data_IF_898008113864
#
_entry.id   IF_898008113864
#
_cell.length_a   1.000
_cell.length_b   1.000
_cell.length_c   1.000
_cell.angle_alpha   90.00
_cell.angle_beta   90.00
_cell.angle_gamma   90.00
#
_symmetry.space_group_name_H-M   'P 1'
#
loop_
_entity.id
_entity.type
_entity.pdbx_description
1 polymer ?
#
# COMPACT_ATOMS: atom_id res chain seq x y z
N UNK A 1 10.81 -35.50 54.57
CA UNK A 1 9.89 -36.00 52.98
C UNK A 1 8.90 -34.79 52.80
N UNK A 2 9.73 -33.62 51.85
CA UNK A 2 8.42 -32.59 52.15
C UNK A 2 8.26 -32.89 50.34
N UNK A 3 6.99 -33.45 50.51
CA UNK A 3 6.06 -33.13 48.74
C UNK A 3 5.99 -32.54 48.33
N UNK A 4 6.61 -32.11 47.52
CA UNK A 4 6.53 -30.98 46.20
C UNK A 4 5.74 -31.43 44.73
N UNK A 5 4.26 -30.73 45.40
CA UNK A 5 3.58 -30.56 44.47
C UNK A 5 2.45 -29.81 44.49
N UNK A 6 2.90 -28.50 43.52
CA UNK A 6 2.38 -27.29 43.84
C UNK A 6 2.73 -26.86 41.90
N UNK A 7 1.72 -27.21 41.34
CA UNK A 7 1.31 -27.48 39.97
C UNK A 7 0.07 -26.10 39.91
N UNK A 8 0.58 -24.87 39.03
CA UNK A 8 0.08 -23.97 39.58
C UNK A 8 0.61 -22.63 38.62
N UNK A 9 0.96 -22.54 37.14
CA UNK A 9 1.39 -21.64 37.16
C UNK A 9 -0.35 -20.79 36.61
N UNK A 10 -0.71 -20.21 37.47
CA UNK A 10 -1.57 -18.78 37.05
C UNK A 10 -1.42 -17.99 36.02
N UNK A 11 -1.78 -18.25 34.75
CA UNK A 11 -1.07 -17.57 33.68
C UNK A 11 -2.28 -15.98 33.78
N UNK A 12 -1.85 -15.11 34.15
CA UNK A 12 -2.13 -14.06 34.68
C UNK A 12 -3.08 -13.65 32.82
N UNK A 13 -4.78 -14.05 33.07
CA UNK A 13 -5.35 -14.20 31.83
C UNK A 13 -5.31 -12.51 31.99
N UNK A 14 -4.60 -11.90 30.74
CA UNK A 14 -4.51 -10.45 30.11
C UNK A 14 -6.03 -10.24 30.00
N UNK A 15 -6.35 -9.00 31.39
CA UNK A 15 -7.50 -8.94 30.91
C UNK A 15 -8.18 -8.02 29.85
N UNK A 16 -8.87 -8.78 28.89
CA UNK A 16 -9.05 -8.11 27.75
C UNK A 16 -10.63 -7.80 27.58
N UNK A 17 -10.64 -6.51 27.51
CA UNK A 17 -12.75 -5.92 27.10
C UNK A 17 -13.15 -7.03 26.46
N UNK A 18 -13.96 -7.99 26.38
CA UNK A 18 -14.82 -8.71 25.68
C UNK A 18 -16.41 -8.03 25.19
N UNK A 19 -16.16 -6.60 24.85
CA UNK A 19 -17.48 -6.08 23.93
C UNK A 19 -16.48 -4.28 23.31
N UNK A 20 -16.86 -3.93 22.25
CA UNK A 20 -16.32 -3.13 22.14
C UNK A 20 -17.97 -2.57 21.86
N UNK A 21 -17.69 -1.03 22.19
CA UNK A 21 -19.12 -0.22 22.19
C UNK A 21 -19.97 -0.27 20.72
N UNK A 22 -21.01 -0.53 20.55
CA UNK A 22 -21.96 -0.29 19.47
C UNK A 22 -22.16 0.98 19.07
N UNK A 23 -21.69 1.85 17.87
CA UNK A 23 -22.22 3.08 17.64
C UNK A 23 -21.32 4.40 18.57
N UNK A 24 -19.87 4.04 18.35
CA UNK A 24 -18.67 5.31 18.50
C UNK A 24 -18.79 6.00 17.96
N UNK A 25 -18.73 7.30 17.62
CA UNK A 25 -18.62 8.24 17.07
C UNK A 25 -17.91 8.50 15.88
N UNK A 26 -16.68 8.09 16.66
CA UNK A 26 -15.66 7.98 16.17
C UNK A 26 -15.20 6.96 14.83
N UNK A 27 -15.98 5.67 15.04
CA UNK A 27 -15.79 4.66 14.37
C UNK A 27 -16.51 5.35 13.07
N UNK A 28 -17.78 6.16 13.23
CA UNK A 28 -18.67 6.16 12.62
C UNK A 28 -18.44 7.55 11.63
N UNK A 29 -17.60 8.45 11.85
CA UNK A 29 -16.99 9.46 11.50
C UNK A 29 -15.91 8.57 9.87
N UNK A 30 -14.93 7.72 10.66
CA UNK A 30 -13.66 7.70 10.04
C UNK A 30 -14.39 6.70 9.31
N UNK A 31 -15.48 5.80 9.25
CA UNK A 31 -16.27 5.30 7.67
C UNK A 31 -16.61 6.41 6.79
N UNK A 32 -17.23 7.12 7.21
CA UNK A 32 -17.58 8.07 6.57
C UNK A 32 -16.46 8.71 5.85
N UNK A 33 -15.48 9.06 6.65
CA UNK A 33 -13.97 10.12 5.45
C UNK A 33 -13.28 8.97 4.55
N UNK A 34 -13.41 7.39 4.92
CA UNK A 34 -13.28 6.42 4.25
C UNK A 34 -13.86 6.16 3.32
N UNK A 35 -15.75 5.92 3.11
CA UNK A 35 -16.34 5.94 1.79
C UNK A 35 -15.80 7.21 1.15
N UNK A 36 -15.76 8.24 1.31
CA UNK A 36 -15.14 9.67 0.51
C UNK A 36 -13.73 9.45 -0.50
N UNK A 37 -12.86 8.62 0.94
CA UNK A 37 -11.44 8.24 -0.44
C UNK A 37 -11.35 6.97 -1.32
N UNK A 38 -12.70 6.09 -0.84
CA UNK A 38 -13.03 5.11 -1.55
C UNK A 38 -13.51 5.73 -3.05
N UNK A 39 -14.70 6.56 -2.75
CA UNK A 39 -14.56 6.97 -3.45
C UNK A 39 -14.76 7.96 -4.43
N UNK A 40 -13.24 8.21 -4.67
CA UNK A 40 -12.09 9.41 -5.17
C UNK A 40 -11.25 8.38 -5.95
N UNK A 41 -10.77 7.26 -5.33
CA UNK A 41 -10.68 6.04 -6.37
C UNK A 41 -11.64 5.48 -7.16
N UNK A 42 -12.72 5.33 -7.33
CA UNK A 42 -13.96 5.22 -8.24
C UNK A 42 -13.87 6.40 -9.09
N UNK A 43 -13.60 7.12 -9.23
CA UNK A 43 -13.49 8.42 -9.88
C UNK A 43 -12.15 8.27 -10.74
N UNK A 44 -10.59 8.12 -10.09
CA UNK A 44 -9.46 7.63 -10.40
C UNK A 44 -9.73 6.13 -11.92
N UNK A 45 -10.69 5.29 -11.08
CA UNK A 45 -10.83 4.51 -11.98
C UNK A 45 -11.96 4.47 -13.54
N UNK A 46 -12.39 5.66 -13.05
CA UNK A 46 -13.62 6.04 -14.24
C UNK A 46 -12.80 7.28 -14.78
N UNK A 47 -11.77 7.78 -14.61
CA UNK A 47 -10.81 8.72 -15.59
C UNK A 47 -9.90 7.57 -16.13
N UNK A 48 -9.84 6.37 -15.72
CA UNK A 48 -8.20 5.58 -16.22
C UNK A 48 -9.05 4.69 -17.11
N UNK A 49 -10.77 4.88 -17.42
CA UNK A 49 -11.65 4.04 -18.59
C UNK A 49 -11.86 5.02 -19.70
N UNK A 50 -11.70 6.41 -19.17
CA UNK A 50 -11.96 7.07 -20.08
C UNK A 50 -13.21 8.02 -20.00
N UNK A 51 -14.09 7.46 -18.79
CA UNK A 51 -15.35 7.69 -18.82
C UNK A 51 -15.78 9.11 -18.15
N UNK A 52 -14.50 9.67 -17.58
CA UNK A 52 -14.40 11.21 -17.39
C UNK A 52 -13.09 11.41 -17.61
N UNK A 53 -13.01 12.88 -18.43
CA UNK A 53 -11.87 13.87 -18.77
C UNK A 53 -11.05 14.10 -17.75
N UNK A 54 -10.82 13.85 -16.48
CA UNK A 54 -10.24 14.81 -15.94
C UNK A 54 -8.81 14.60 -15.63
N UNK A 55 -8.25 15.26 -15.52
CA UNK A 55 -6.63 15.99 -15.51
C UNK A 55 -6.04 15.89 -14.12
N UNK A 56 -7.16 16.33 -12.79
CA UNK A 56 -6.68 16.57 -11.75
C UNK A 56 -8.10 16.10 -11.37
N UNK A 57 -7.72 15.44 -9.46
CA UNK A 57 -8.48 14.98 -8.45
C UNK A 57 -8.38 16.33 -7.39
N UNK A 58 -9.00 17.54 -6.80
CA UNK A 58 -8.17 18.00 -5.43
C UNK A 58 -9.24 17.30 -4.46
N UNK A 59 -8.28 17.24 -3.33
CA UNK A 59 -8.93 16.66 -2.27
C UNK A 59 -9.27 17.48 -1.05
N UNK A 60 -10.30 17.57 -0.70
CA UNK A 60 -10.79 18.44 0.25
C UNK A 60 -10.93 20.11 0.34
N UNK A 61 -10.59 20.20 -1.25
CA UNK A 61 -10.10 21.43 -1.68
C UNK A 61 -11.62 22.33 -2.40
N UNK A 62 -12.49 23.28 -1.72
CA UNK A 62 -13.53 23.69 -1.81
C UNK A 62 -15.08 22.69 -1.35
N UNK A 63 -15.09 21.38 -2.50
CA UNK A 63 -15.78 20.51 -2.17
C UNK A 63 -14.89 18.98 -1.15
N UNK A 64 -15.97 18.20 -1.54
CA UNK A 64 -15.43 17.09 -0.98
C UNK A 64 -14.04 16.27 -1.58
N UNK A 65 -14.56 16.05 -3.20
CA UNK A 65 -13.39 16.31 -4.32
C UNK A 65 -14.12 17.17 -5.17
N UNK A 66 -12.94 17.81 -5.97
CA UNK A 66 -12.88 18.77 -7.35
C UNK A 66 -12.19 18.52 -8.36
N UNK A 67 -12.63 18.39 -9.23
CA UNK A 67 -12.12 17.45 -10.84
C UNK A 67 -11.97 18.60 -11.51
N UNK A 68 -10.45 19.02 -11.88
CA UNK A 68 -10.22 19.63 -13.11
C UNK A 68 -10.43 18.57 -14.45
N UNK A 69 -10.87 19.22 -15.49
CA UNK A 69 -10.84 18.98 -16.90
C UNK A 69 -9.71 19.76 -17.82
N UNK A 70 -9.74 19.19 -18.90
CA UNK A 70 -8.77 20.20 -20.10
C UNK A 70 -9.23 21.47 -20.03
N UNK A 71 -10.46 21.48 -20.50
CA UNK A 71 -10.86 22.75 -20.81
C UNK A 71 -10.66 24.04 -19.49
N UNK A 72 -10.10 23.57 -18.04
CA UNK A 72 -10.32 24.43 -17.55
C UNK A 72 -11.34 24.54 -16.55
N UNK A 73 -12.19 23.53 -16.51
CA UNK A 73 -13.51 23.52 -15.61
C UNK A 73 -13.35 22.83 -14.63
N UNK A 74 -14.08 23.02 -13.49
CA UNK A 74 -13.87 21.78 -12.38
C UNK A 74 -15.46 21.59 -12.04
N UNK A 75 -15.24 20.18 -11.76
CA UNK A 75 -16.75 19.16 -11.68
C UNK A 75 -16.81 19.04 -9.73
N UNK A 76 -17.38 19.94 -9.12
CA UNK A 76 -17.51 19.81 -7.50
C UNK A 76 -18.19 18.05 -7.26
N UNK A 77 -18.01 17.50 -6.50
CA UNK A 77 -18.36 16.22 -5.97
C UNK A 77 -18.72 17.13 -4.28
N UNK A 78 -20.00 16.71 -3.92
CA UNK A 78 -20.43 16.07 -2.44
C UNK A 78 -20.67 14.78 -2.23
N UNK A 79 -19.86 14.21 -1.21
CA UNK A 79 -19.88 12.91 -1.24
C UNK A 79 -20.56 12.70 0.72
N UNK A 80 -21.35 12.00 0.30
CA UNK A 80 -22.83 11.63 2.04
C UNK A 80 -23.01 10.28 1.83
N UNK A 81 -22.41 10.00 2.97
CA UNK A 81 -23.44 8.72 3.62
C UNK A 81 -24.31 8.75 4.43
N UNK A 82 -25.32 7.85 3.72
CA UNK A 82 -26.59 7.65 5.28
C UNK A 82 -26.77 6.43 5.70
N UNK A 83 -27.79 6.01 6.61
CA UNK A 83 -27.70 4.43 7.00
C UNK A 83 -28.91 4.44 6.56
N UNK A 84 -29.24 2.87 6.73
CA UNK A 84 -31.09 2.15 5.70
C UNK A 84 -31.38 3.32 6.27
N UNK A 85 -31.74 3.26 7.82
CA UNK A 85 -33.15 3.75 8.73
C UNK A 85 -33.61 4.95 8.19
N UNK A 86 -32.58 5.98 7.91
CA UNK A 86 -33.21 7.21 7.03
C UNK A 86 -33.64 7.39 6.29
N UNK A 87 -34.06 6.09 5.34
CA UNK A 87 -34.54 6.19 4.09
C UNK A 87 -33.91 7.03 2.97
N UNK A 88 -34.28 7.00 2.05
CA UNK A 88 -33.98 7.61 0.73
C UNK A 88 -34.26 9.28 0.92
N UNK A 89 -33.02 10.05 0.67
CA UNK A 89 -32.52 11.36 -0.04
C UNK A 89 -34.12 11.87 -0.33
N UNK A 90 -34.18 13.22 0.19
CA UNK A 90 -35.19 14.25 -0.21
C UNK A 90 -34.57 16.02 0.30
N UNK A 91 -35.39 16.36 -0.47
CA UNK A 91 -34.93 17.88 -0.20
C UNK A 91 -35.29 19.01 1.34
N UNK A 92 -35.60 17.78 2.40
CA UNK A 92 -35.57 17.70 3.71
C UNK A 92 -34.31 17.35 4.44
N UNK A 93 -33.28 16.97 3.64
CA UNK A 93 -32.57 16.23 4.18
C UNK A 93 -31.46 17.24 4.61
N UNK A 94 -30.84 17.68 5.96
CA UNK A 94 -30.15 18.59 6.10
C UNK A 94 -28.67 18.49 5.04
N UNK A 95 -27.73 17.02 5.21
CA UNK A 95 -26.92 16.95 4.54
C UNK A 95 -27.31 17.41 3.24
N UNK A 96 -28.07 17.09 2.45
CA UNK A 96 -28.03 17.49 0.57
C UNK A 96 -28.90 18.82 0.91
N UNK A 97 -29.29 19.63 1.60
CA UNK A 97 -29.80 20.91 1.89
C UNK A 97 -28.20 21.49 1.74
N UNK A 98 -27.33 21.19 2.41
CA UNK A 98 -25.93 21.78 2.99
C UNK A 98 -25.52 21.48 1.83
N UNK A 99 -24.99 20.45 1.73
CA UNK A 99 -24.52 20.30 0.03
C UNK A 99 -25.06 21.15 -1.03
N UNK A 100 -26.14 21.31 -1.30
CA UNK A 100 -26.49 22.44 -2.36
C UNK A 100 -26.13 23.70 -1.79
N UNK A 101 -26.20 23.99 -0.79
CA UNK A 101 -25.50 25.28 -0.11
C UNK A 101 -24.05 26.02 -0.40
N UNK A 102 -23.37 24.58 -0.30
CA UNK A 102 -22.07 24.92 -0.75
C UNK A 102 -21.92 25.08 -1.91
N UNK A 103 -22.43 24.00 -3.26
CA UNK A 103 -22.54 24.23 -4.42
C UNK A 103 -22.94 25.87 -4.86
N UNK A 104 -23.55 26.79 -4.27
CA UNK A 104 -24.46 27.41 -4.68
C UNK A 104 -23.29 28.59 -3.96
N UNK A 105 -22.77 28.27 -3.12
CA UNK A 105 -21.37 29.38 -2.56
C UNK A 105 -20.33 29.17 -3.59
N UNK A 106 -19.88 27.72 -4.31
CA UNK A 106 -18.62 27.72 -5.13
C UNK A 106 -19.02 28.50 -6.41
N UNK A 107 -20.07 28.11 -7.01
CA UNK A 107 -20.71 28.72 -7.86
C UNK A 107 -20.65 30.30 -7.64
N UNK A 108 -20.87 30.75 -6.74
CA UNK A 108 -20.70 32.32 -6.32
C UNK A 108 -19.60 33.25 -6.51
N UNK A 109 -18.52 32.22 -6.04
CA UNK A 109 -17.16 32.51 -5.82
C UNK A 109 -16.51 32.22 -7.29
N UNK A 110 -16.41 31.07 -7.73
CA UNK A 110 -15.81 31.52 -9.48
C UNK A 110 -16.97 30.63 -10.31
N UNK A 111 -17.79 31.48 -10.61
CA UNK A 111 -18.90 31.70 -11.76
C UNK A 111 -18.85 31.03 -13.20
N UNK A 112 -17.66 31.28 -13.82
CA UNK A 112 -17.47 30.51 -15.23
C UNK A 112 -16.33 29.78 -14.71
N UNK A 113 -15.78 29.17 -13.51
CA UNK A 113 -14.59 27.77 -13.38
C UNK A 113 -15.48 26.60 -13.31
N UNK A 114 -17.06 26.71 -12.90
CA UNK A 114 -17.41 25.22 -12.21
C UNK A 114 -18.64 24.88 -13.39
N UNK A 115 -18.04 23.35 -13.86
CA UNK A 115 -18.90 22.82 -14.32
C UNK A 115 -19.91 22.10 -14.04
N UNK A 116 -20.07 20.90 -13.81
CA UNK A 116 -21.60 19.96 -13.60
C UNK A 116 -20.97 19.43 -12.02
N UNK A 117 -22.10 19.68 -10.86
CA UNK A 117 -21.73 19.66 -9.97
C UNK A 117 -22.40 18.41 -9.25
N UNK A 118 -21.84 16.87 -8.40
CA UNK A 118 -22.64 16.02 -8.24
C UNK A 118 -22.59 15.97 -7.17
N UNK A 119 -23.76 15.15 -6.44
CA UNK A 119 -24.03 14.80 -4.91
C UNK A 119 -24.20 13.22 -5.12
N UNK A 120 -23.37 12.69 -3.83
CA UNK A 120 -23.31 10.92 -4.23
C UNK A 120 -23.48 10.35 -2.83
N UNK A 121 -24.75 9.40 -3.09
CA UNK A 121 -24.45 8.67 -1.97
C UNK A 121 -24.90 7.01 -1.58
N UNK A 122 -24.35 6.44 -0.45
CA UNK A 122 -24.83 5.06 -0.51
C UNK A 122 -26.32 4.82 -0.17
N UNK A 123 -27.26 5.65 -0.44
CA UNK A 123 -28.24 5.42 0.01
C UNK A 123 -29.39 6.44 -1.44
N UNK A 124 -30.19 5.48 -1.69
CA UNK A 124 -31.35 6.14 -2.58
C UNK A 124 -31.58 7.58 -2.76
N UNK A 125 -31.89 7.66 -3.36
CA UNK A 125 -32.94 9.18 -3.58
C UNK A 125 -34.46 8.79 -3.98
N UNK A 126 -35.50 9.57 -3.30
CA UNK A 126 -36.98 9.06 -3.59
C UNK A 126 -37.17 9.08 -4.52
N UNK A 127 -38.04 7.93 -4.83
CA UNK A 127 -38.90 8.05 -6.00
C UNK A 127 -40.56 8.30 -5.56
N UNK A 128 -41.06 9.07 -6.43
CA UNK A 128 -42.25 9.57 -6.43
C UNK A 128 -42.89 9.14 -8.41
N UNK A 129 -44.11 8.18 -7.98
CA UNK A 129 -44.82 7.73 -9.50
C UNK A 129 -45.73 8.80 -9.59
N UNK A 130 -46.04 8.72 -10.58
CA UNK A 130 -47.20 9.65 -11.56
C UNK A 130 -48.67 10.00 -10.94
N UNK A 131 -48.28 8.14 -10.22
CA UNK A 131 -50.17 7.88 -9.12
C UNK A 131 -49.77 8.81 -8.16
N UNK A 132 -49.08 9.08 -7.39
CA UNK A 132 -48.93 9.79 -6.04
C UNK A 132 -49.84 10.79 -6.28
N UNK A 133 -51.05 11.77 -5.36
CA UNK A 133 -51.72 12.63 -5.03
C UNK A 133 -50.81 13.88 -3.91
N UNK A 134 -49.91 13.09 -3.02
CA UNK A 134 -49.24 13.85 -2.65
C UNK A 134 -48.29 14.82 -3.66
N UNK A 135 -48.93 16.02 -3.99
CA UNK A 135 -48.30 16.86 -4.22
C UNK A 135 -46.96 17.95 -3.67
N UNK A 136 -47.03 17.82 -2.24
CA UNK A 136 -45.91 18.45 -1.51
C UNK A 136 -44.48 17.12 -1.43
N UNK A 137 -45.06 15.67 -1.31
CA UNK A 137 -43.52 14.89 -1.36
C UNK A 137 -43.33 15.06 -2.92
N UNK A 138 -43.85 15.43 -4.03
CA UNK A 138 -43.26 15.30 -5.46
C UNK A 138 -42.63 16.55 -5.81
N UNK A 139 -43.31 17.31 -4.82
CA UNK A 139 -42.15 18.90 -5.26
C UNK A 139 -40.87 18.77 -4.45
N UNK A 140 -40.67 17.71 -3.51
CA UNK A 140 -39.31 17.60 -2.80
C UNK A 140 -38.46 16.34 -2.88
N UNK A 141 -39.18 15.35 -4.23
CA UNK A 141 -38.58 14.29 -4.55
C UNK A 141 -37.15 15.26 -5.45
N UNK A 142 -36.08 14.66 -5.18
CA UNK A 142 -35.14 15.28 -5.43
C UNK A 142 -34.84 15.22 -7.21
N UNK A 143 -34.74 14.26 -7.77
CA UNK A 143 -35.05 13.38 -9.16
C UNK A 143 -35.99 14.25 -10.29
N UNK A 144 -37.08 14.78 -9.57
CA UNK A 144 -38.09 15.22 -10.18
C UNK A 144 -38.45 16.80 -10.23
N UNK A 145 -37.71 17.07 -9.17
CA UNK A 145 -37.32 18.44 -9.08
C UNK A 145 -36.19 18.94 -9.76
N UNK A 146 -35.03 18.07 -10.14
CA UNK A 146 -34.08 18.64 -10.95
C UNK A 146 -34.46 18.77 -11.85
N UNK A 147 -34.95 16.98 -12.69
CA UNK A 147 -35.46 17.05 -14.17
C UNK A 147 -36.60 18.61 -14.44
N UNK A 148 -37.68 18.67 -14.11
CA UNK A 148 -38.25 20.04 -14.08
C UNK A 148 -37.81 21.01 -13.96
N UNK A 149 -36.18 21.28 -13.50
CA UNK A 149 -35.63 22.89 -13.44
C UNK A 149 -34.94 22.62 -14.81
N UNK A 150 -34.74 21.76 -14.90
CA UNK A 150 -33.28 21.57 -16.24
C UNK A 150 -34.68 21.77 -17.74
N UNK A 151 -35.77 21.08 -17.20
CA UNK A 151 -36.77 21.22 -18.52
C UNK A 151 -37.10 22.89 -18.68
N UNK A 152 -37.09 23.69 -17.28
CA UNK A 152 -37.67 25.21 -17.51
C UNK A 152 -36.54 25.94 -18.58
N UNK A 153 -37.53 26.70 -19.29
CA UNK A 153 -36.53 27.79 -19.72
C UNK A 153 -35.96 28.90 -18.82
N UNK A 154 -36.92 29.10 -18.25
CA UNK A 154 -36.63 30.59 -17.18
C UNK A 154 -36.80 29.96 -15.75
N UNK A 155 -36.40 30.69 -14.59
CA UNK A 155 -36.84 30.72 -13.08
C UNK A 155 -38.57 31.34 -13.26
N UNK A 156 -39.10 31.92 -14.21
CA UNK A 156 -40.55 31.65 -14.03
C UNK A 156 -41.21 30.81 -14.90
N UNK A 157 -40.81 29.80 -15.10
CA UNK A 157 -41.17 28.26 -15.60
C UNK A 157 -41.72 27.56 -14.62
N UNK A 158 -41.04 27.48 -13.60
CA UNK A 158 -41.04 26.49 -12.16
C UNK A 158 -42.49 26.47 -11.83
N UNK A 159 -43.38 25.68 -12.57
CA UNK A 159 -44.22 25.05 -12.13
C UNK A 159 -45.12 24.64 -10.39
N UNK A 160 -46.12 24.21 -9.92
CA UNK A 160 -46.28 23.85 -9.13
C UNK A 160 -46.34 22.16 -9.31
N UNK A 161 -45.84 20.94 -8.61
CA UNK A 161 -45.55 21.72 -7.25
C UNK A 161 -44.53 21.98 -6.35
N UNK A 162 -42.94 21.90 -7.62
CA UNK A 162 -41.86 22.19 -7.46
C UNK A 162 -41.35 23.27 -7.12
N UNK A 163 -42.25 24.62 -7.08
CA UNK A 163 -42.00 25.72 -6.96
C UNK A 163 -41.81 26.24 -5.69
N UNK A 164 -42.82 25.48 -5.03
CA UNK A 164 -43.01 25.77 -3.33
C UNK A 164 -41.46 25.50 -2.53
N UNK A 165 -41.42 23.77 -3.11
CA UNK A 165 -40.37 23.51 -2.60
C UNK A 165 -39.00 23.99 -2.82
N UNK A 166 -38.99 24.56 -4.22
CA UNK A 166 -37.72 25.73 -4.89
C UNK A 166 -37.48 26.68 -3.36
N UNK A 167 -38.66 27.36 -3.34
CA UNK A 167 -38.44 28.40 -2.53
C UNK A 167 -38.09 28.42 -1.04
N UNK A 168 -39.29 27.45 -0.60
CA UNK A 168 -38.63 26.83 0.99
C UNK A 168 -37.00 26.46 0.75
N UNK A 169 -36.24 26.09 -0.13
CA UNK A 169 -34.67 25.55 -0.19
C UNK A 169 -33.98 26.49 -0.24
N UNK A 170 -34.54 28.13 -0.96
CA UNK A 170 -33.90 29.22 -1.21
C UNK A 170 -33.93 30.08 0.05
N UNK A 171 -34.76 29.44 0.73
CA UNK A 171 -35.20 30.33 1.80
C UNK A 171 -34.34 29.85 3.32
N UNK A 172 -34.15 28.57 2.72
CA UNK A 172 -33.46 27.76 3.99
C UNK A 172 -31.71 27.76 3.67
N UNK A 173 -31.79 28.69 2.89
CA UNK A 173 -30.12 28.64 2.35
C UNK A 173 -29.78 29.92 2.22
N UNK A 174 -30.54 30.85 2.12
CA UNK A 174 -30.46 32.46 2.19
C UNK A 174 -29.91 32.84 0.53
N UNK A 175 -30.25 31.87 -0.70
CA UNK A 175 -29.75 31.98 -1.65
C UNK A 175 -30.19 32.78 -2.35
N UNK A 176 -29.68 33.48 -3.49
CA UNK A 176 -30.51 34.06 -4.48
C UNK A 176 -31.30 32.99 -5.42
N UNK A 177 -32.51 33.45 -5.87
CA UNK A 177 -33.58 32.27 -6.49
C UNK A 177 -32.95 32.32 -8.25
N UNK A 178 -32.08 33.30 -8.89
CA UNK A 178 -31.68 33.02 -10.01
C UNK A 178 -30.40 32.53 -10.01
N UNK A 179 -29.65 32.45 -9.26
CA UNK A 179 -28.30 31.65 -8.65
C UNK A 179 -28.74 30.05 -8.36
N UNK A 180 -29.69 29.81 -7.47
CA UNK A 180 -30.21 28.63 -6.68
C UNK A 180 -30.56 27.85 -8.23
N UNK A 181 -31.46 28.38 -8.95
CA UNK A 181 -32.04 27.92 -10.43
C UNK A 181 -30.75 27.33 -11.02
N UNK A 182 -29.80 28.05 -11.52
CA UNK A 182 -28.68 27.66 -12.31
C UNK A 182 -27.71 26.38 -11.61
N UNK A 183 -27.81 26.71 -10.50
CA UNK A 183 -27.04 25.82 -9.78
C UNK A 183 -27.64 24.68 -9.95
N UNK A 184 -28.99 24.22 -9.32
CA UNK A 184 -29.92 23.23 -9.34
C UNK A 184 -29.69 22.12 -10.70
N UNK A 185 -29.45 23.23 -12.36
CA UNK A 185 -30.17 22.75 -13.29
C UNK A 185 -28.79 21.80 -13.80
N UNK A 186 -27.48 22.17 -12.84
CA UNK A 186 -26.13 21.36 -12.81
C UNK A 186 -25.85 20.41 -12.28
N UNK A 187 -26.70 20.75 -10.94
CA UNK A 187 -26.53 19.54 -9.92
C UNK A 187 -26.79 17.73 -10.99
N UNK A 188 -26.54 16.95 -10.51
CA UNK A 188 -26.71 15.15 -10.27
C UNK A 188 -26.23 14.37 -9.34
N UNK A 189 -27.53 13.47 -9.56
CA UNK A 189 -27.68 12.76 -8.17
C UNK A 189 -27.21 11.66 -8.75
N UNK A 190 -25.99 11.01 -7.70
CA UNK A 190 -25.35 9.32 -7.98
C UNK A 190 -25.33 8.46 -6.89
N UNK A 191 -25.94 7.37 -7.23
CA UNK A 191 -26.52 6.12 -6.45
C UNK A 191 -24.65 5.32 -6.30
N UNK A 192 -23.76 5.90 -5.31
CA UNK A 192 -22.63 4.87 -4.96
C UNK A 192 -22.83 3.65 -4.42
N UNK A 193 -21.67 3.13 -4.24
CA UNK A 193 -21.95 1.73 -3.72
C UNK A 193 -22.38 1.91 -2.23
N UNK A 194 -22.64 0.72 -1.57
CA UNK A 194 -23.46 0.35 -0.47
C UNK A 194 -21.85 0.38 0.51
N UNK A 195 -22.02 0.68 1.75
CA UNK A 195 -20.70 1.11 2.82
C UNK A 195 -20.28 -0.07 3.24
N UNK A 196 -21.24 -1.38 3.15
CA UNK A 196 -20.55 -2.67 3.96
C UNK A 196 -19.73 -3.25 2.56
N UNK A 197 -20.22 -2.85 1.14
CA UNK A 197 -19.40 -3.97 0.53
C UNK A 197 -18.78 -3.29 -0.31
N UNK A 198 -18.25 -1.72 -0.47
CA UNK A 198 -17.59 -0.70 -0.78
C UNK A 198 -16.38 -1.74 -1.39
N UNK A 199 -15.57 -2.00 -0.17
CA UNK A 199 -14.43 -2.17 -0.17
C UNK A 199 -14.13 -3.50 -1.43
N UNK A 200 -15.19 -4.84 -1.33
CA UNK A 200 -15.14 -5.35 -2.50
C UNK A 200 -15.87 -4.80 -3.85
N UNK A 201 -16.47 -4.55 -3.66
CA UNK A 201 -16.99 -3.62 -4.92
C UNK A 201 -15.72 -3.31 -5.63
N UNK A 202 -15.30 -1.91 -5.14
CA UNK A 202 -13.88 -1.39 -5.45
C UNK A 202 -13.22 -2.41 -5.98
N UNK A 203 -12.63 -3.41 -4.93
CA UNK A 203 -11.47 -4.12 -5.53
C UNK A 203 -11.90 -5.10 -6.68
N UNK A 204 -12.89 -5.85 -6.82
CA UNK A 204 -13.38 -6.93 -7.82
C UNK A 204 -14.05 -6.23 -8.85
N UNK A 205 -14.99 -5.22 -8.80
CA UNK A 205 -15.85 -5.09 -9.41
C UNK A 205 -15.50 -3.43 -10.75
N UNK A 206 -14.61 -2.74 -9.94
CA UNK A 206 -13.69 -1.11 -10.35
C UNK A 206 -12.24 -1.54 -10.53
N UNK A 207 -11.70 -2.13 -9.70
CA UNK A 207 -10.34 -2.23 -9.52
C UNK A 207 -10.30 -3.40 -10.46
N UNK A 208 -10.34 -4.94 -10.72
CA UNK A 208 -10.42 -5.62 -10.70
C UNK A 208 -10.94 -5.61 -12.90
N UNK A 209 -11.76 -5.14 -13.03
CA UNK A 209 -12.13 -4.79 -14.45
C UNK A 209 -11.57 -4.00 -15.32
N UNK A 210 -10.29 -3.24 -14.99
CA UNK A 210 -9.35 -2.86 -15.33
C UNK A 210 -8.05 -3.49 -15.96
N UNK A 211 -7.83 -3.40 -17.63
CA UNK A 211 -6.71 -3.94 -18.31
C UNK A 211 -6.01 -4.28 -17.74
N UNK A 212 -5.19 -3.47 -17.03
CA UNK A 212 -4.06 -3.30 -15.87
C UNK A 212 -4.21 -4.41 -14.89
N UNK A 213 -5.09 -4.60 -14.30
CA UNK A 213 -5.26 -5.28 -13.37
C UNK A 213 -6.05 -6.28 -13.65
N UNK A 214 -6.08 -6.99 -14.44
CA UNK A 214 -6.82 -8.21 -15.01
C UNK A 214 -6.29 -9.30 -15.03
N UNK A 215 -4.83 -9.30 -14.79
CA UNK A 215 -3.89 -10.29 -13.89
C UNK A 215 -3.79 -10.58 -12.42
N UNK A 216 -4.13 -9.83 -11.41
CA UNK A 216 -4.01 -9.70 -10.43
C UNK A 216 -5.16 -10.64 -9.78
N UNK A 217 -4.63 -11.50 -8.73
CA UNK A 217 -5.00 -11.93 -7.74
C UNK A 217 -6.60 -11.14 -6.77
N UNK A 218 -7.10 -11.75 -6.26
CA UNK A 218 -7.72 -11.47 -5.31
C UNK A 218 -7.01 -9.96 -3.98
N UNK A 219 -6.03 -11.01 -3.87
CA UNK A 219 -5.37 -10.18 -2.77
C UNK A 219 -4.68 -8.77 -3.07
N UNK A 220 -3.81 -9.50 -4.60
CA UNK A 220 -3.27 -7.67 -4.56
C UNK A 220 -4.47 -6.51 -5.08
N UNK A 221 -5.56 -7.43 -5.27
CA UNK A 221 -6.34 -6.16 -6.03
C UNK A 221 -6.58 -5.55 -4.49
N UNK A 222 -7.01 -6.13 -3.27
CA UNK A 222 -7.06 -5.35 -1.81
C UNK A 222 -6.11 -4.38 -1.66
N UNK A 223 -4.93 -5.20 -1.71
CA UNK A 223 -3.68 -4.22 -1.23
C UNK A 223 -3.67 -3.23 -2.49
N UNK A 224 -3.67 -3.25 -3.92
CA UNK A 224 -3.63 -2.24 -4.24
C UNK A 224 -4.93 -1.18 -4.44
N UNK A 225 -5.87 -1.38 -3.86
CA UNK A 225 -7.62 -0.71 -3.48
C UNK A 225 -7.17 0.09 -1.94
N UNK A 226 -6.28 -0.68 -1.00
CA UNK A 226 -5.43 0.22 -0.11
C UNK A 226 -4.67 1.44 -0.10
N UNK A 227 -3.87 1.11 -0.68
CA UNK A 227 -2.92 1.69 -1.65
C UNK A 227 -3.30 2.97 -2.38
N UNK A 228 -4.34 3.28 -2.70
CA UNK A 228 -4.81 3.90 -3.88
C UNK A 228 -5.99 4.67 -2.55
N UNK A 229 -6.41 4.06 -1.86
CA UNK A 229 -7.69 4.91 -0.72
C UNK A 229 -6.25 5.78 0.28
N UNK A 230 -5.52 4.96 0.35
CA UNK A 230 -4.11 5.93 1.31
C UNK A 230 -3.71 6.69 0.42
N UNK A 231 -3.53 6.90 -0.90
CA UNK A 231 -2.63 8.22 -1.81
C UNK A 231 -4.56 9.40 -1.42
N UNK A 232 -5.54 8.94 -1.74
CA UNK A 232 -6.60 10.23 -1.87
C UNK A 232 -6.56 10.78 -0.20
N UNK A 233 -6.81 9.48 0.62
CA UNK A 233 -6.30 9.67 2.13
C UNK A 233 -5.56 11.23 2.72
N UNK A 234 -4.36 10.48 2.20
CA UNK A 234 -3.32 11.26 2.10
C UNK A 234 -3.15 12.73 1.56
N UNK A 235 -4.08 13.03 0.67
CA UNK A 235 -4.47 14.41 -0.30
C UNK A 235 -5.73 14.74 0.65
N UNK A 236 -6.46 14.35 0.56
CA UNK A 236 -7.55 14.88 1.55
C UNK A 236 -7.09 15.36 2.70
N UNK A 237 -5.76 14.91 3.74
CA UNK A 237 -5.44 14.91 5.27
C UNK A 237 -4.78 15.77 5.10
N UNK A 238 -3.95 17.10 4.21
CA UNK A 238 -3.44 18.48 4.13
C UNK A 238 -1.56 17.71 4.95
N UNK A 239 -1.62 16.35 4.39
CA UNK A 239 0.04 16.35 4.28
C UNK A 239 0.86 16.45 3.51
N UNK A 240 1.69 18.53 3.98
CA UNK A 240 2.37 18.50 3.16
C UNK A 240 4.13 18.41 3.76
N UNK A 241 4.53 17.85 3.01
CA UNK A 241 6.37 17.75 3.66
C UNK A 241 7.17 18.30 3.01
N UNK A 242 6.77 18.98 1.55
CA UNK A 242 7.79 19.94 1.32
C UNK A 242 7.91 21.19 1.96
N UNK A 243 9.03 21.49 2.09
CA UNK A 243 9.78 22.34 3.11
C UNK A 243 9.49 23.56 2.50
N UNK A 244 9.00 24.21 1.30
CA UNK A 244 8.56 25.31 1.20
C UNK A 244 7.20 26.16 1.39
N UNK A 245 6.73 25.55 2.40
CA UNK A 245 5.48 25.49 3.53
C UNK A 245 6.19 25.97 4.30
N UNK A 246 7.46 26.18 4.97
CA UNK A 246 7.48 27.18 5.75
C UNK A 246 8.59 28.43 5.28
N UNK A 247 8.74 28.25 3.97
CA UNK A 247 9.47 29.24 3.20
C UNK A 247 8.55 30.39 2.34
N UNK A 248 6.96 30.03 2.16
CA UNK A 248 6.78 30.68 1.43
C UNK A 248 6.47 32.09 1.46
N UNK A 249 6.51 32.70 2.86
CA UNK A 249 6.78 33.84 2.57
C UNK A 249 7.50 34.91 2.25
N UNK A 250 8.57 34.40 1.99
CA UNK A 250 9.67 34.30 1.57
C UNK A 250 9.96 34.00 -0.14
N UNK A 251 9.26 33.61 -0.53
CA UNK A 251 8.98 33.06 -1.97
C UNK A 251 8.51 34.07 -2.87
N UNK A 252 8.57 34.51 -4.06
CA UNK A 252 8.20 35.53 -5.37
C UNK A 252 6.47 34.83 -5.51
N UNK A 253 5.87 36.12 -5.73
CA UNK A 253 4.69 36.21 -6.13
C UNK A 253 4.33 35.00 -7.59
N UNK A 254 3.93 33.65 -7.41
CA UNK A 254 3.67 32.52 -8.84
C UNK A 254 4.30 31.46 -8.57
N UNK A 255 4.74 31.36 -7.69
CA UNK A 255 5.07 29.55 -7.27
C UNK A 255 3.41 28.68 -6.47
N UNK A 256 3.46 27.70 -7.09
CA UNK A 256 2.02 26.89 -6.36
C UNK A 256 1.92 26.12 -5.44
N UNK A 257 1.20 27.10 -4.94
CA UNK A 257 0.86 26.67 -3.46
C UNK A 257 1.14 25.44 -2.83
N UNK A 258 1.92 25.13 -2.32
CA UNK A 258 2.35 23.41 -1.51
C UNK A 258 1.28 23.02 -0.68
N UNK A 259 -0.18 23.59 -0.26
CA UNK A 259 -0.65 23.23 0.37
C UNK A 259 -1.90 22.53 -1.14
N UNK A 260 -2.15 23.72 -2.04
CA UNK A 260 -3.15 22.90 -2.96
C UNK A 260 -2.06 22.21 -3.62
N UNK A 261 -1.08 21.59 -4.52
CA UNK A 261 -0.32 20.85 -4.63
C UNK A 261 -0.43 19.33 -3.76
N UNK A 262 -0.27 19.72 -2.72
CA UNK A 262 -0.57 18.29 -1.63
C UNK A 262 -2.12 17.90 -1.94
N UNK A 263 -2.86 18.34 -1.91
CA UNK A 263 -4.52 17.95 -1.77
C UNK A 263 -4.71 17.60 -3.62
N UNK A 264 -3.56 17.45 -4.45
CA UNK A 264 -3.60 17.30 -6.09
C UNK A 264 -3.65 16.24 -6.20
N UNK A 265 -3.89 15.16 -7.00
CA UNK A 265 -3.46 14.52 -7.41
C UNK A 265 -3.55 14.18 -9.24
N UNK A 266 -2.77 14.05 -9.62
CA UNK A 266 -2.43 13.82 -11.23
C UNK A 266 -3.20 12.86 -11.76
N UNK A 267 -4.08 12.78 -12.21
CA UNK A 267 -4.67 11.58 -12.76
C UNK A 267 -3.68 10.64 -13.50
N UNK A 268 -2.85 11.20 -14.38
CA UNK A 268 -1.99 10.69 -15.22
C UNK A 268 -0.90 9.88 -14.54
N UNK A 269 -0.46 10.53 -13.50
CA UNK A 269 0.55 9.61 -12.75
C UNK A 269 -0.23 8.73 -11.46
N UNK A 270 -1.56 8.12 -11.33
CA UNK A 270 -2.13 7.09 -11.43
C UNK A 270 -1.57 5.97 -11.97
N UNK A 271 -0.40 5.22 -10.80
CA UNK A 271 -0.16 3.50 -11.21
C UNK A 271 -1.18 2.63 -10.65
N UNK A 272 -1.85 2.28 -12.00
CA UNK A 272 -2.77 0.95 -11.78
C UNK A 272 -2.06 -0.63 -11.73
N UNK A 273 -0.98 -0.91 -10.91
CA UNK A 273 0.02 -1.95 -11.19
C UNK A 273 0.17 -2.08 -9.50
N UNK A 274 0.16 -3.51 -9.42
CA UNK A 274 0.44 -4.26 -8.36
C UNK A 274 1.65 -3.46 -7.56
N UNK A 275 1.63 -3.17 -6.32
CA UNK A 275 2.87 -2.49 -5.28
C UNK A 275 3.72 -3.72 -5.84
N UNK A 276 5.03 -3.43 -6.51
CA UNK A 276 6.00 -4.04 -7.06
C UNK A 276 6.29 -5.61 -6.26
N UNK A 277 5.49 -6.75 -6.54
CA UNK A 277 5.47 -7.78 -5.59
C UNK A 277 7.49 -8.07 -5.67
N UNK A 278 8.43 -8.03 -4.87
CA UNK A 278 9.21 -8.41 -5.10
C UNK A 278 9.29 -10.05 -5.27
N UNK A 279 8.86 -10.40 -6.49
CA UNK A 279 9.25 -11.78 -6.32
C UNK A 279 9.77 -12.50 -5.65
N UNK A 280 9.02 -13.35 -4.85
CA UNK A 280 9.46 -14.34 -3.44
C UNK A 280 10.67 -14.72 -3.67
N UNK A 281 11.96 -14.26 -3.34
CA UNK A 281 13.84 -14.54 -4.09
C UNK A 281 13.65 -15.95 -3.64
N UNK A 282 13.81 -16.55 -4.13
CA UNK A 282 14.60 -18.27 -3.84
C UNK A 282 15.13 -18.35 -2.72
N UNK A 283 14.57 -18.99 -1.91
CA UNK A 283 15.64 -18.90 -0.49
C UNK A 283 15.44 -20.36 -0.22
N UNK A 284 16.84 -21.12 0.34
CA UNK A 284 16.92 -22.09 1.24
C UNK A 284 15.62 -21.97 2.46
N UNK A 285 15.37 -23.62 2.64
CA UNK A 285 14.66 -23.79 3.64
C UNK A 285 15.62 -24.31 4.71
N UNK A 286 15.20 -24.58 5.68
CA UNK A 286 15.62 -24.81 7.00
C UNK A 286 16.33 -24.45 7.98
N UNK A 287 16.97 -24.90 8.97
CA UNK A 287 18.25 -24.36 9.76
C UNK A 287 19.53 -24.43 9.05
N UNK A 288 20.34 -23.33 9.47
CA UNK A 288 21.88 -23.02 9.30
C UNK A 288 22.27 -24.35 10.12
N UNK A 289 23.49 -24.93 9.44
CA UNK A 289 24.18 -26.19 10.19
C UNK A 289 25.47 -25.50 10.95
N UNK A 290 25.77 -24.61 10.25
CA UNK A 290 27.05 -23.26 10.48
C UNK A 290 26.50 -22.32 11.99
N UNK A 291 27.08 -22.81 12.83
CA UNK A 291 26.92 -21.97 14.26
C UNK A 291 28.13 -21.37 15.03
N UNK A 292 27.70 -19.74 14.45
CA UNK A 292 28.65 -18.64 14.45
C UNK A 292 29.16 -18.86 16.08
N UNK A 293 30.45 -18.56 16.78
CA UNK A 293 30.70 -18.61 18.01
C UNK A 293 30.88 -19.53 18.35
N UNK A 294 30.95 -20.72 17.96
CA UNK A 294 30.73 -22.62 18.35
C UNK A 294 31.46 -22.66 18.74
N UNK A 295 31.81 -24.29 18.98
CA UNK A 295 33.21 -25.10 19.40
C UNK A 295 33.95 -25.13 18.18
N UNK A 296 35.52 -24.56 18.06
CA UNK A 296 36.09 -25.17 16.99
C UNK A 296 36.94 -26.23 16.92
N UNK A 297 36.80 -27.08 15.70
CA UNK A 297 37.72 -28.09 15.66
C UNK A 297 39.17 -28.18 15.13
N UNK A 298 40.17 -27.55 16.45
CA UNK A 298 41.21 -27.65 15.87
C UNK A 298 42.33 -28.66 15.11
N UNK A 299 42.73 -28.18 14.33
CA UNK A 299 43.54 -28.51 13.24
C UNK A 299 42.91 -28.90 11.96
N UNK A 300 41.31 -28.98 11.85
CA UNK A 300 40.75 -29.74 10.45
C UNK A 300 40.70 -29.29 9.64
N UNK A 301 40.88 -27.46 9.48
CA UNK A 301 41.01 -26.25 8.32
C UNK A 301 42.54 -27.27 7.95
N UNK A 302 43.30 -26.60 8.30
CA UNK A 302 44.83 -27.01 8.31
C UNK A 302 45.07 -28.43 7.93
N UNK A 303 44.69 -29.63 8.36
CA UNK A 303 44.77 -31.19 7.69
C UNK A 303 44.04 -30.91 6.39
N UNK A 304 43.15 -30.55 6.05
CA UNK A 304 42.48 -30.63 4.99
C UNK A 304 43.08 -29.76 3.63
N UNK A 305 43.25 -28.67 4.26
CA UNK A 305 43.94 -27.91 3.06
C UNK A 305 45.50 -28.27 2.99
N UNK A 306 46.19 -28.60 3.56
CA UNK A 306 47.60 -29.80 3.46
C UNK A 306 47.41 -30.76 2.51
N UNK A 307 46.11 -31.69 3.15
CA UNK A 307 46.09 -32.77 2.09
C UNK A 307 45.31 -32.60 0.47
N UNK A 308 45.21 -31.19 0.47
CA UNK A 308 44.72 -30.96 -0.79
C UNK A 308 45.66 -30.01 -1.51
N UNK A 309 47.08 -30.09 -0.85
CA UNK A 309 47.90 -29.34 -1.38
C UNK A 309 48.16 -27.93 -1.32
N UNK A 310 47.40 -27.01 -0.41
CA UNK A 310 46.88 -26.04 -0.46
C UNK A 310 47.65 -25.61 1.30
N UNK A 311 48.61 -26.20 1.65
CA UNK A 311 49.30 -25.71 3.28
C UNK A 311 49.75 -24.28 2.75
N UNK A 312 50.02 -23.12 2.06
CA UNK A 312 50.31 -21.88 1.81
C UNK A 312 49.40 -21.34 1.81
N UNK A 313 47.81 -21.91 1.48
CA UNK A 313 46.79 -21.17 1.60
C UNK A 313 46.23 -21.11 3.70
N UNK A 314 46.71 -21.80 4.10
CA UNK A 314 46.25 -21.92 5.75
C UNK A 314 45.92 -20.80 6.61
N UNK A 315 46.82 -19.73 6.29
CA UNK A 315 47.07 -18.44 7.32
C UNK A 315 45.74 -17.41 6.35
N UNK A 316 45.52 -17.62 5.26
CA UNK A 316 44.58 -17.33 4.39
C UNK A 316 43.30 -17.30 5.19
N UNK A 317 43.06 -18.15 4.57
CA UNK A 317 41.56 -19.09 5.22
C UNK A 317 41.24 -19.22 6.34
N UNK A 318 42.28 -18.97 7.34
CA UNK A 318 42.19 -18.92 8.92
C UNK A 318 41.77 -17.71 8.99
N UNK A 319 42.06 -16.82 8.54
CA UNK A 319 42.11 -15.12 8.66
C UNK A 319 40.11 -14.18 7.78
N UNK A 320 40.42 -15.25 6.80
CA UNK A 320 38.78 -15.00 6.55
C UNK A 320 37.76 -15.92 7.26
N UNK A 321 38.16 -16.55 7.78
CA UNK A 321 37.16 -17.95 8.77
C UNK A 321 37.01 -16.65 10.02
N UNK A 322 37.43 -16.26 10.63
CA UNK A 322 37.93 -15.88 11.74
C UNK A 322 37.02 -14.19 11.59
N UNK A 323 37.39 -13.36 10.18
CA UNK A 323 36.47 -12.01 10.01
C UNK A 323 35.16 -12.61 9.36
N UNK A 324 35.08 -13.62 8.61
CA UNK A 324 33.43 -13.85 8.38
C UNK A 324 32.70 -14.66 9.50
N UNK A 325 33.22 -15.29 10.65
CA UNK A 325 32.88 -15.72 12.22
C UNK A 325 32.44 -14.20 12.76
N UNK A 326 33.28 -13.21 12.79
CA UNK A 326 32.77 -11.63 13.54
C UNK A 326 31.47 -11.06 12.92
N UNK A 327 31.74 -11.22 11.41
CA UNK A 327 30.51 -10.54 10.94
C UNK A 327 29.21 -11.16 11.09
N UNK A 328 29.36 -12.23 10.91
CA UNK A 328 27.96 -13.48 11.34
C UNK A 328 27.73 -12.97 12.80
N UNK A 329 28.45 -13.09 13.82
CA UNK A 329 27.88 -12.52 15.01
C UNK A 329 27.40 -11.21 15.17
N UNK A 330 28.08 -10.32 14.50
CA UNK A 330 27.28 -9.00 14.34
C UNK A 330 26.37 -8.84 13.44
N UNK A 331 25.99 -9.42 12.61
CA UNK A 331 24.25 -9.86 12.29
C UNK A 331 23.42 -10.39 13.21
N UNK A 332 24.03 -11.48 14.26
CA UNK A 332 23.66 -12.33 15.06
C UNK A 332 22.77 -11.13 15.98
N UNK A 333 23.39 -10.65 16.84
CA UNK A 333 23.90 -9.47 17.58
C UNK A 333 22.36 -8.66 17.11
N UNK A 334 22.56 -7.79 15.72
CA UNK A 334 21.81 -6.94 15.35
C UNK A 334 20.23 -7.51 15.18
N UNK A 335 19.75 -8.96 14.74
CA UNK A 335 18.70 -9.15 14.78
C UNK A 335 18.44 -10.93 14.60
N UNK A 336 18.93 -11.58 15.49
CA UNK A 336 18.99 -12.67 15.43
C UNK A 336 18.28 -14.18 14.36
N UNK A 337 16.79 -13.30 14.31
CA UNK A 337 15.90 -14.08 13.62
C UNK A 337 16.02 -14.25 12.19
N UNK A 338 16.81 -12.34 11.92
CA UNK A 338 17.09 -12.23 10.56
C UNK A 338 18.31 -13.20 10.07
N UNK A 339 19.40 -13.25 11.17
CA UNK A 339 20.61 -13.48 11.19
C UNK A 339 20.64 -15.00 10.74
N UNK A 340 19.57 -15.77 11.05
CA UNK A 340 19.66 -17.06 11.28
C UNK A 340 19.05 -17.52 9.90
N UNK A 341 18.26 -16.59 9.40
CA UNK A 341 17.68 -17.09 8.08
C UNK A 341 18.84 -16.40 7.23
N UNK A 342 19.89 -15.82 6.97
CA UNK A 342 20.55 -15.36 6.32
C UNK A 342 21.94 -16.12 6.22
N UNK A 343 22.03 -16.49 7.27
CA UNK A 343 22.92 -17.65 7.39
C UNK A 343 22.86 -18.69 6.95
N UNK A 344 21.62 -19.11 6.78
CA UNK A 344 21.43 -20.22 5.84
C UNK A 344 21.70 -20.04 4.69
N UNK A 345 21.22 -19.04 4.10
CA UNK A 345 21.32 -18.39 2.61
C UNK A 345 22.38 -18.89 1.90
N UNK A 346 23.55 -17.63 3.11
CA UNK A 346 24.93 -18.52 2.95
C UNK A 346 25.62 -18.86 2.63
N UNK A 347 25.23 -19.92 3.56
CA UNK A 347 25.85 -21.25 3.92
C UNK A 347 25.63 -22.50 2.98
N UNK A 348 24.36 -22.42 2.51
CA UNK A 348 24.12 -23.37 1.04
C UNK A 348 24.43 -22.94 -0.67
N UNK A 349 24.31 -21.63 -0.31
CA UNK A 349 25.54 -21.10 -1.48
C UNK A 349 26.23 -21.67 -1.55
N UNK A 350 27.03 -20.56 -1.06
CA UNK A 350 28.37 -21.44 -0.51
C UNK A 350 28.99 -22.57 -0.54
N UNK A 351 27.96 -23.04 0.01
CA UNK A 351 28.17 -25.15 -0.01
C UNK A 351 27.88 -25.46 -1.37
N UNK A 352 26.80 -25.22 -1.86
CA UNK A 352 26.85 -25.65 -3.25
C UNK A 352 27.59 -24.83 -4.50
N UNK A 353 28.39 -23.64 -4.21
CA UNK A 353 29.40 -23.35 -4.59
C UNK A 353 31.02 -24.31 -5.18
N UNK A 354 31.10 -24.99 -3.28
CA UNK A 354 32.33 -25.48 -3.27
C UNK A 354 32.04 -27.30 -3.73
N UNK A 355 30.87 -27.84 -3.99
CA UNK A 355 30.15 -28.77 -4.02
C UNK A 355 30.47 -28.84 -5.35
N UNK A 356 30.06 -28.13 -6.32
CA UNK A 356 31.04 -27.89 -8.35
C UNK A 356 32.14 -27.81 -8.26
N UNK A 357 32.30 -26.90 -7.73
CA UNK A 357 34.52 -27.16 -7.84
C UNK A 357 34.86 -28.41 -7.55
N UNK A 358 34.41 -28.99 -6.49
CA UNK A 358 34.91 -30.16 -6.40
C UNK A 358 34.58 -31.14 -7.43
N UNK A 359 33.81 -31.23 -7.58
CA UNK A 359 33.51 -32.30 -8.53
C UNK A 359 33.90 -31.84 -10.47
N UNK A 360 34.28 -30.68 -10.48
CA UNK A 360 34.84 -29.98 -11.00
C UNK A 360 36.20 -30.38 -11.45
N UNK A 361 36.73 -30.27 -10.42
CA UNK A 361 38.51 -30.75 -10.17
C UNK A 361 39.04 -32.00 -9.92
N UNK A 362 37.97 -32.39 -9.40
CA UNK A 362 38.16 -33.93 -9.10
C UNK A 362 38.73 -35.29 -10.02
N UNK A 363 39.79 -35.40 -9.93
CA UNK A 363 40.43 -36.30 -10.67
C UNK A 363 41.21 -37.77 -9.97
N UNK A 364 42.05 -38.25 -10.60
CA UNK A 364 42.59 -39.38 -9.90
C UNK A 364 44.00 -38.71 -9.19
N UNK A 365 44.45 -37.90 -9.68
CA UNK A 365 45.52 -36.88 -8.45
C UNK A 365 44.98 -36.74 -7.71
N UNK A 366 45.92 -37.03 -6.54
CA UNK A 366 45.51 -36.65 -4.96
C UNK A 366 45.69 -35.26 -4.44
N UNK A 367 45.89 -34.31 -5.54
CA UNK A 367 46.22 -33.10 -5.12
C UNK A 367 45.58 -32.04 -6.34
N UNK A 368 44.33 -31.72 -6.05
CA UNK A 368 43.15 -31.39 -7.22
C UNK A 368 43.32 -30.17 -6.33
N UNK A 369 43.54 -29.72 -5.25
CA UNK A 369 43.02 -28.71 -4.28
C UNK A 369 43.43 -27.06 -4.94
N UNK A 370 44.45 -26.48 -5.42
CA UNK A 370 44.51 -25.53 -5.89
C UNK A 370 44.07 -25.41 -7.32
N UNK A 371 43.60 -26.03 -8.21
CA UNK A 371 42.69 -26.59 -8.84
C UNK A 371 41.11 -25.96 -8.81
N UNK A 372 40.77 -26.44 -7.26
CA UNK A 372 39.33 -25.97 -6.96
C UNK A 372 39.28 -24.85 -5.96
N UNK A 373 40.58 -24.28 -5.50
CA UNK A 373 40.48 -23.39 -4.95
C UNK A 373 40.19 -21.93 -5.74
N UNK A 374 40.81 -22.11 -6.83
CA UNK A 374 40.89 -21.06 -8.45
C UNK A 374 39.65 -21.07 -8.41
N UNK A 375 38.79 -22.27 -8.61
CA UNK A 375 37.46 -22.32 -9.58
C UNK A 375 36.65 -21.98 -8.16
N UNK A 376 36.66 -22.41 -6.94
CA UNK A 376 35.48 -21.91 -5.59
C UNK A 376 35.68 -20.29 -5.49
N UNK A 377 37.15 -19.58 -5.27
CA UNK A 377 37.31 -17.95 -5.48
C UNK A 377 36.44 -17.35 -7.14
N UNK A 378 36.60 -18.00 -8.24
CA UNK A 378 35.84 -17.39 -9.39
C UNK A 378 34.73 -17.36 -8.74
N UNK A 379 33.73 -18.56 -8.26
CA UNK A 379 32.58 -18.32 -7.97
C UNK A 379 32.05 -17.70 -7.09
N UNK A 380 32.72 -17.45 -6.00
CA UNK A 380 32.31 -16.62 -5.13
C UNK A 380 32.31 -14.88 -4.92
N UNK A 381 33.35 -14.53 -6.36
CA UNK A 381 32.81 -13.06 -6.54
C UNK A 381 31.48 -12.91 -7.57
N UNK A 382 31.79 -14.07 -8.47
CA UNK A 382 30.37 -14.24 -9.12
C UNK A 382 28.90 -13.88 -8.27
N UNK A 383 29.16 -15.17 -7.23
CA UNK A 383 28.08 -14.71 -6.45
C UNK A 383 27.49 -13.69 -5.45
N UNK A 384 28.90 -12.95 -5.11
CA UNK A 384 28.42 -11.76 -4.86
C UNK A 384 28.15 -10.86 -5.65
N UNK A 385 28.23 -10.60 -7.29
CA UNK A 385 27.77 -10.01 -7.85
C UNK A 385 26.45 -10.23 -8.00
N UNK A 386 26.00 -11.53 -8.75
CA UNK A 386 24.97 -11.75 -9.72
C UNK A 386 23.82 -12.13 -8.44
N UNK A 387 24.08 -12.90 -7.52
CA UNK A 387 22.95 -12.77 -6.07
C UNK A 387 22.97 -12.04 -5.02
N UNK A 388 23.56 -11.05 -4.66
CA UNK A 388 23.94 -10.12 -3.86
C UNK A 388 22.81 -9.99 -3.14
N UNK A 389 21.40 -10.02 -3.46
CA UNK A 389 20.13 -9.89 -2.34
C UNK A 389 20.25 -11.18 -2.09
N UNK A 390 20.57 -12.45 -2.57
CA UNK A 390 20.28 -13.59 -1.73
C UNK A 390 21.17 -13.65 -0.45
N UNK A 391 22.55 -13.05 -0.98
CA UNK A 391 24.10 -12.63 0.34
C UNK A 391 23.59 -12.23 1.22
N UNK A 392 22.56 -11.33 1.19
CA UNK A 392 22.34 -10.17 2.36
C UNK A 392 23.31 -9.11 2.04
N UNK A 393 24.05 -9.19 1.22
CA UNK A 393 24.94 -8.12 0.74
C UNK A 393 26.13 -8.68 1.45
N UNK A 394 26.43 -9.74 1.68
CA UNK A 394 27.87 -10.15 2.14
C UNK A 394 29.12 -9.54 1.13
N UNK A 395 30.20 -9.70 1.74
CA UNK A 395 31.13 -9.70 0.74
C UNK A 395 32.14 -10.26 0.32
N UNK A 396 33.10 -10.56 -0.66
CA UNK A 396 33.46 -11.83 -1.34
C UNK A 396 33.96 -12.13 -0.89
N UNK A 397 35.40 -11.21 0.60
CA UNK A 397 35.89 -11.87 1.72
C UNK A 397 35.09 -12.66 3.62
N UNK A 398 33.87 -12.25 3.35
CA UNK A 398 33.10 -13.71 3.92
C UNK A 398 32.51 -14.57 3.45
N UNK A 399 32.06 -14.60 2.10
CA UNK A 399 32.26 -15.82 1.44
C UNK A 399 33.15 -17.14 1.56
N UNK A 400 34.53 -16.34 1.08
CA UNK A 400 35.32 -17.49 1.57
C UNK A 400 35.68 -17.76 2.77
N UNK A 401 35.27 -16.79 4.26
CA UNK A 401 35.30 -17.52 4.95
C UNK A 401 34.66 -18.49 5.74
N UNK A 402 32.66 -18.35 4.99
CA UNK A 402 32.13 -19.30 5.06
C UNK A 402 32.77 -20.59 4.78
N UNK A 403 33.37 -20.39 3.47
CA UNK A 403 33.89 -21.32 2.40
C UNK A 403 35.19 -22.39 3.59
N UNK A 404 36.11 -21.33 4.45
CA UNK A 404 36.88 -22.19 5.57
C UNK A 404 35.98 -22.54 6.65
N UNK A 405 34.56 -22.52 7.28
CA UNK A 405 34.02 -22.83 8.36
C UNK A 405 33.36 -24.02 7.97
N UNK A 406 33.25 -23.80 6.60
CA UNK A 406 32.11 -25.35 6.19
C UNK A 406 34.07 -26.64 5.71
N UNK A 407 34.75 -25.93 5.72
CA UNK A 407 35.91 -27.03 5.42
C UNK A 407 36.11 -27.62 6.85
N UNK A 408 35.97 -26.89 8.07
CA UNK A 408 36.12 -27.13 9.28
C UNK A 408 35.12 -27.79 10.20
N UNK A 409 33.88 -27.58 9.20
CA UNK A 409 32.81 -28.60 9.67
C UNK A 409 32.36 -29.92 9.21
N UNK A 410 33.78 -30.35 8.35
CA UNK A 410 33.51 -31.75 7.21
C UNK A 410 32.49 -31.49 6.49
N UNK A 411 32.20 -30.43 5.75
CA UNK A 411 31.31 -30.33 4.69
C UNK A 411 31.73 -29.91 3.43
N UNK A 412 33.27 -29.18 3.47
CA UNK A 412 33.84 -28.82 1.83
C UNK A 412 35.07 -29.88 2.47
N UNK A 413 35.24 -30.34 1.20
CA UNK A 413 37.20 -31.55 0.81
C UNK A 413 37.69 -30.28 -0.13
N UNK A 414 38.77 -30.54 0.21
CA UNK A 414 39.92 -30.08 -0.96
C UNK A 414 40.43 -30.70 -1.80
N UNK A 415 40.92 -32.19 -1.71
CA UNK A 415 41.22 -33.71 -1.86
C UNK A 415 40.41 -34.16 -1.68
N UNK A 416 40.91 -35.92 -2.03
CA UNK A 416 39.95 -36.88 -1.52
C UNK A 416 39.55 -37.16 -0.54
N UNK A 417 38.62 -37.99 0.34
CA UNK A 417 38.11 -38.04 1.51
C UNK A 417 38.99 -38.33 2.60
N UNK A 418 39.58 -38.30 4.00
CA UNK A 418 40.36 -39.25 4.54
C UNK A 418 40.00 -39.18 6.11
N UNK A 419 40.76 -39.76 7.18
CA UNK A 419 40.03 -39.92 8.78
C UNK A 419 40.94 -38.64 8.97
N UNK A 420 40.15 -37.60 9.24
CA UNK A 420 40.69 -36.10 9.97
C UNK A 420 41.01 -36.62 11.27
N UNK A 421 42.54 -36.51 11.72
CA UNK A 421 43.12 -36.48 12.88
C UNK A 421 42.90 -35.51 14.44
N UNK A 422 41.51 -35.95 14.88
CA UNK A 422 41.57 -34.36 15.31
C UNK A 422 42.39 -34.55 16.89
N UNK A 423 43.20 -33.70 16.98
CA UNK A 423 44.30 -33.85 18.46
C UNK A 423 43.35 -33.92 19.68
N UNK A 424 43.64 -35.03 20.52
CA UNK A 424 43.30 -35.08 21.34
C UNK A 424 43.01 -34.26 22.32
N UNK A 425 42.34 -33.40 23.44
CA UNK A 425 42.21 -33.03 24.42
C UNK A 425 43.10 -32.93 25.37
#
# INVERSE_FOLDING_TARGET
MIDLDGDGADALEDPRLDGTRSGDPGDEAERNFRYQHQYGVVLLVAVRRGAFPYVNLYCEHHEDLLCERPDGLFDGWQIKTSTPENGPWTLRDAALVKSIGRFVDLCATYPSQIGVLYFVSNSDFDVVGDDIQDQKRRGRCPPLMLAHLRACPSLADIAAPFLAAFDELGATLGADRQRLFDVLRRVELVKGPSRAEFDATLAHEHLGRLDDCSALTPAQLSELRDDLVARVHRAASLHVTAPERHTRSLLAEGDEDPVITAKRIVCADVVFAPPTIALKAFAYQGQSRLTPGGPRRAGVLEQKLEAGGLGEAVSYMTAKEMAAEYALLEDQARNPVAAEKQLKQIEEAVHGECVEAYYAAANESETFGPAMLTDVTGRLRRLEGDRRSLMGGQPYEVLVGVAAMLTRECRVWWSKRFDVQEPRP
#
